data_IF_641510249404
#
_entry.id   IF_641510249404
#
_cell.length_a   1.000
_cell.length_b   1.000
_cell.length_c   1.000
_cell.angle_alpha   90.00
_cell.angle_beta   90.00
_cell.angle_gamma   90.00
#
_symmetry.space_group_name_H-M   'P 1'
#
loop_
_entity.id
_entity.type
_entity.pdbx_description
1 polymer ?
#
# COMPACT_ATOMS: atom_id res chain seq x y z
N UNK A 1 54.00 -10.65 -50.71
CA UNK A 1 52.61 -10.71 -50.85
C UNK A 1 52.52 -10.74 -49.11
N UNK A 2 51.78 -9.32 -48.89
CA UNK A 2 51.38 -8.86 -47.57
C UNK A 2 50.09 -9.22 -47.35
N UNK A 3 49.69 -10.18 -46.68
CA UNK A 3 48.27 -10.42 -45.68
C UNK A 3 47.89 -9.35 -44.71
N UNK A 4 47.03 -7.91 -45.02
CA UNK A 4 46.18 -7.33 -44.11
C UNK A 4 45.54 -7.75 -42.81
N UNK A 5 45.45 -7.75 -41.96
CA UNK A 5 44.59 -7.82 -40.68
C UNK A 5 44.12 -7.15 -40.88
N UNK A 6 42.41 -7.45 -40.64
CA UNK A 6 41.36 -6.86 -40.53
C UNK A 6 40.88 -6.88 -39.33
N UNK A 7 40.77 -6.13 -38.10
CA UNK A 7 40.20 -6.38 -36.69
C UNK A 7 38.80 -5.77 -36.53
N UNK A 8 37.66 -6.89 -36.65
CA UNK A 8 36.88 -6.37 -36.59
C UNK A 8 36.45 -5.92 -34.99
N UNK A 9 36.41 -4.85 -34.39
CA UNK A 9 35.22 -3.92 -33.30
C UNK A 9 33.91 -4.56 -33.24
N UNK A 10 33.94 -5.32 -32.31
CA UNK A 10 32.45 -5.53 -32.05
C UNK A 10 31.89 -5.20 -30.70
N UNK A 11 31.04 -3.86 -31.36
CA UNK A 11 30.63 -3.30 -30.37
C UNK A 11 29.42 -4.24 -29.77
N UNK A 12 29.70 -4.58 -28.29
CA UNK A 12 29.23 -5.67 -27.69
C UNK A 12 27.30 -4.41 -27.13
N UNK A 13 26.35 -4.09 -27.74
CA UNK A 13 25.44 -3.74 -27.33
C UNK A 13 24.64 -4.50 -26.32
N UNK A 14 25.44 -4.23 -24.66
CA UNK A 14 24.90 -4.98 -24.00
C UNK A 14 23.52 -4.20 -23.66
N UNK A 15 22.30 -5.04 -23.49
CA UNK A 15 20.58 -4.71 -23.47
C UNK A 15 20.77 -5.19 -21.72
N UNK A 16 20.70 -3.72 -21.26
CA UNK A 16 20.62 -3.52 -19.57
C UNK A 16 19.18 -4.05 -19.89
N UNK A 17 18.78 -5.24 -19.00
CA UNK A 17 17.42 -5.04 -18.83
C UNK A 17 17.29 -4.21 -17.28
N UNK A 18 16.22 -3.24 -17.21
CA UNK A 18 16.32 -2.61 -16.07
C UNK A 18 15.75 -3.69 -15.47
N UNK A 19 16.37 -4.31 -14.09
CA UNK A 19 15.95 -4.82 -13.08
C UNK A 19 15.07 -3.88 -12.13
N UNK A 20 13.85 -3.67 -12.32
CA UNK A 20 13.01 -2.55 -11.28
C UNK A 20 12.99 -3.37 -9.86
N UNK A 21 13.35 -2.11 -8.62
CA UNK A 21 13.79 -2.94 -7.49
C UNK A 21 12.45 -2.75 -6.99
N UNK A 22 11.76 -4.08 -6.26
CA UNK A 22 10.79 -3.74 -5.14
C UNK A 22 10.35 -2.77 -4.00
N UNK A 23 9.89 -1.91 -4.02
CA UNK A 23 9.38 -0.39 -3.32
C UNK A 23 8.76 -1.31 -2.02
N UNK A 24 9.38 -1.19 -0.72
CA UNK A 24 8.45 -1.67 0.18
C UNK A 24 7.26 -0.42 0.99
N UNK A 25 6.69 -1.33 1.17
CA UNK A 25 5.24 -0.25 1.62
C UNK A 25 5.31 -0.67 3.10
N UNK A 26 4.69 0.44 4.05
CA UNK A 26 4.39 0.36 5.31
C UNK A 26 3.15 0.90 5.48
N UNK A 27 2.36 -0.21 5.62
CA UNK A 27 0.98 0.28 6.31
C UNK A 27 0.88 1.04 7.70
N UNK A 28 0.71 1.49 8.02
CA UNK A 28 0.92 1.98 9.56
C UNK A 28 -0.39 1.78 10.04
N UNK A 29 -1.18 2.26 9.56
CA UNK A 29 -2.71 2.06 10.30
C UNK A 29 -4.10 2.12 9.39
N UNK A 30 -4.97 1.62 9.35
CA UNK A 30 -6.38 1.99 8.50
C UNK A 30 -7.49 2.06 9.63
N UNK A 31 -8.58 2.78 9.35
CA UNK A 31 -9.70 2.82 9.81
C UNK A 31 -11.06 3.09 8.95
N UNK A 32 -11.75 2.17 9.24
CA UNK A 32 -13.16 1.82 8.89
C UNK A 32 -14.30 2.60 9.28
N UNK A 33 -14.73 3.87 8.56
CA UNK A 33 -16.39 4.22 9.01
C UNK A 33 -17.07 3.70 8.35
N UNK A 34 -18.43 3.26 9.19
CA UNK A 34 -19.62 2.81 8.72
C UNK A 34 -20.79 3.79 9.79
N UNK A 35 -21.86 3.29 9.02
CA UNK A 35 -23.03 3.73 9.49
C UNK A 35 -23.84 2.37 10.87
N UNK A 36 -23.11 2.51 11.96
CA UNK A 36 -23.33 2.24 13.12
C UNK A 36 -24.63 1.91 13.73
N UNK A 37 -25.47 3.08 13.65
CA UNK A 37 -26.86 3.48 13.93
C UNK A 37 -27.93 3.74 12.63
N UNK A 38 -29.11 3.80 13.60
CA UNK A 38 -30.21 4.03 12.91
C UNK A 38 -30.31 5.72 12.69
N UNK A 39 -30.93 6.31 11.15
CA UNK A 39 -31.96 5.48 10.63
C UNK A 39 -30.98 4.87 9.58
N UNK A 40 -30.99 3.61 8.76
CA UNK A 40 -30.59 2.71 7.51
C UNK A 40 -29.18 1.56 8.10
N UNK A 41 -29.39 0.86 7.69
CA UNK A 41 -28.86 0.03 7.89
C UNK A 41 -27.62 -0.55 8.77
N UNK A 42 -27.51 -0.70 9.90
CA UNK A 42 -26.91 -0.74 11.02
C UNK A 42 -25.69 -1.99 10.85
N UNK A 43 -24.21 -1.43 10.25
CA UNK A 43 -23.66 -2.34 10.27
C UNK A 43 -22.81 -2.08 11.03
N UNK A 44 -21.70 -3.44 11.41
CA UNK A 44 -21.07 -3.67 12.29
C UNK A 44 -19.70 -4.05 11.65
N UNK A 45 -19.05 -4.44 12.25
CA UNK A 45 -16.77 -4.29 11.47
C UNK A 45 -16.69 -4.94 12.53
N UNK A 46 -15.47 -5.59 11.94
CA UNK A 46 -14.17 -5.89 13.12
C UNK A 46 -12.83 -5.76 12.02
N UNK A 47 -11.81 -5.16 12.24
CA UNK A 47 -10.66 -5.05 11.44
C UNK A 47 -10.05 -6.81 11.83
N UNK A 48 -9.69 -7.27 10.30
CA UNK A 48 -8.94 -8.54 10.30
C UNK A 48 -7.24 -8.64 9.87
N UNK A 49 -6.65 -7.37 9.34
CA UNK A 49 -5.30 -7.02 9.10
C UNK A 49 -4.32 -6.17 10.18
N UNK A 50 -3.87 -6.61 10.55
CA UNK A 50 -2.89 -6.91 12.17
C UNK A 50 -2.06 -5.10 11.31
N UNK A 51 -2.11 -4.25 11.88
CA UNK A 51 -0.99 -3.44 11.59
C UNK A 51 -0.14 -3.03 12.69
N UNK A 52 1.27 -2.95 12.33
CA UNK A 52 1.70 -1.98 11.04
C UNK A 52 2.04 -3.48 10.43
N UNK A 53 1.66 -2.82 8.53
CA UNK A 53 1.79 -4.60 7.92
C UNK A 53 2.77 -3.62 6.34
N UNK A 54 3.92 -4.62 6.30
CA UNK A 54 4.89 -4.43 5.62
C UNK A 54 4.66 -5.67 4.18
N UNK A 55 4.78 -5.13 3.43
CA UNK A 55 4.78 -5.63 2.09
C UNK A 55 5.74 -4.67 1.27
N UNK A 56 5.99 -5.61 -0.08
CA UNK A 56 7.16 -5.43 -1.40
C UNK A 56 6.26 -5.35 -2.53
N UNK A 57 6.18 -4.54 -3.14
CA UNK A 57 5.87 -4.76 -4.80
C UNK A 57 6.73 -4.09 -5.96
N UNK A 58 6.91 -4.79 -6.90
CA UNK A 58 7.32 -4.59 -8.02
C UNK A 58 6.69 -3.91 -9.20
N UNK A 59 6.95 -3.00 -10.08
CA UNK A 59 6.06 -1.96 -10.98
C UNK A 59 5.14 -2.87 -11.59
N UNK A 60 3.50 -2.75 -11.78
CA UNK A 60 3.00 -3.42 -11.65
C UNK A 60 2.56 -4.78 -11.36
N UNK A 61 2.64 -5.24 -10.70
CA UNK A 61 2.67 -6.10 -9.48
C UNK A 61 1.12 -5.46 -8.27
N UNK A 62 0.39 -6.69 -7.78
CA UNK A 62 0.12 -6.34 -6.93
C UNK A 62 -0.30 -7.43 -5.92
N UNK A 63 -0.47 -6.76 -4.37
CA UNK A 63 -1.28 -7.98 -3.40
C UNK A 63 -2.48 -7.83 -2.54
N UNK A 64 -2.81 -8.37 -2.65
CA UNK A 64 -4.27 -8.93 -2.20
C UNK A 64 -4.60 -9.49 -0.43
N UNK A 65 -5.15 -8.56 0.26
CA UNK A 65 -5.05 -9.38 1.41
C UNK A 65 -6.88 -8.93 2.12
N UNK A 66 -7.00 -10.07 3.49
CA UNK A 66 -8.05 -9.70 4.26
C UNK A 66 -8.39 -8.42 4.76
N UNK A 67 -9.15 -7.40 4.50
CA UNK A 67 -8.76 -6.20 5.57
C UNK A 67 -9.77 -5.70 6.93
N UNK A 68 -11.03 -6.28 6.65
CA UNK A 68 -11.68 -6.02 7.76
C UNK A 68 -12.90 -7.32 7.56
N UNK A 69 -13.80 -7.60 8.09
CA UNK A 69 -15.14 -8.21 8.43
C UNK A 69 -16.06 -6.77 8.32
N UNK A 70 -17.49 -7.60 7.84
CA UNK A 70 -18.70 -6.45 7.66
C UNK A 70 -19.81 -7.50 7.91
N UNK A 71 -20.58 -6.30 8.94
CA UNK A 71 -22.09 -7.84 8.65
C UNK A 71 -23.06 -6.50 9.14
N UNK A 72 -24.09 -7.49 9.42
CA UNK A 72 -25.03 -6.31 10.46
C UNK A 72 -26.08 -7.12 11.62
N UNK A 73 -26.33 -7.24 12.35
CA UNK A 73 -26.90 -7.82 13.17
C UNK A 73 -28.83 -7.49 13.18
N UNK A 74 -29.21 -7.03 12.41
CA UNK A 74 -30.64 -6.67 11.94
C UNK A 74 -31.22 -7.65 11.35
N UNK A 75 -32.31 -8.35 12.13
CA UNK A 75 -32.83 -9.42 11.41
C UNK A 75 -34.10 -9.17 9.91
N UNK A 76 -34.00 -8.12 9.48
CA UNK A 76 -34.62 -7.84 8.68
C UNK A 76 -34.59 -6.31 7.94
N UNK A 77 -34.62 -6.12 6.82
CA UNK A 77 -34.33 -4.98 5.77
C UNK A 77 -35.67 -4.16 5.62
N UNK A 78 -35.84 -2.99 6.74
CA UNK A 78 -36.54 -2.12 6.60
C UNK A 78 -36.34 -0.81 5.33
N UNK A 79 -37.50 -0.01 5.48
CA UNK A 79 -37.79 0.86 4.11
C UNK A 79 -36.68 1.92 4.54
N UNK A 80 -35.71 2.31 5.90
CA UNK A 80 -35.09 3.06 5.83
C UNK A 80 -33.63 2.64 5.42
N UNK A 81 -33.20 1.04 5.63
CA UNK A 81 -32.32 0.31 5.07
C UNK A 81 -32.13 0.67 3.68
N UNK A 82 -32.87 0.59 2.41
CA UNK A 82 -33.06 0.78 1.41
C UNK A 82 -32.54 2.22 1.12
N UNK A 83 -32.33 3.03 1.98
CA UNK A 83 -31.23 4.50 1.31
C UNK A 83 -29.70 4.53 1.75
N UNK A 84 -28.59 4.66 1.12
CA UNK A 84 -27.59 4.42 1.31
C UNK A 84 -27.20 5.25 2.28
N UNK A 85 -26.18 4.78 2.98
CA UNK A 85 -25.44 5.18 4.25
C UNK A 85 -24.03 5.50 3.52
N UNK A 86 -22.83 6.32 3.86
CA UNK A 86 -21.52 6.35 3.17
C UNK A 86 -20.95 5.44 4.33
N UNK A 87 -19.49 4.80 3.76
CA UNK A 87 -18.68 4.43 4.37
C UNK A 87 -17.46 4.49 3.87
N UNK A 88 -16.08 4.18 4.41
CA UNK A 88 -15.09 4.95 4.38
C UNK A 88 -14.32 4.13 5.01
N UNK A 89 -13.24 3.50 4.16
CA UNK A 89 -11.49 2.95 4.93
C UNK A 89 -10.59 4.01 4.47
N UNK A 90 -9.61 4.78 5.71
CA UNK A 90 -8.74 5.71 5.47
C UNK A 90 -7.60 4.98 5.70
N UNK A 91 -6.37 4.96 4.83
CA UNK A 91 -4.89 4.48 5.22
C UNK A 91 -4.27 5.23 5.48
N UNK A 92 -3.23 5.31 6.26
CA UNK A 92 -1.62 5.88 6.90
C UNK A 92 -1.10 4.74 6.21
N UNK A 93 0.29 5.58 5.84
CA UNK A 93 1.32 4.97 5.18
C UNK A 93 2.82 5.56 5.79
N UNK A 94 3.93 5.03 5.87
CA UNK A 94 4.97 5.84 6.45
C UNK A 94 6.34 5.66 5.54
N UNK A 95 6.35 4.17 4.33
CA UNK A 95 6.67 4.03 3.58
C UNK A 95 6.25 3.74 2.26
N UNK A 96 6.75 4.25 1.10
CA UNK A 96 8.07 5.17 1.15
C UNK A 96 7.73 6.11 1.10
N UNK A 97 8.67 6.94 1.68
CA UNK A 97 8.91 8.42 2.46
C UNK A 97 8.59 9.51 1.23
N UNK A 98 7.92 10.54 1.47
CA UNK A 98 7.09 10.94 2.82
C UNK A 98 5.92 10.01 2.92
N UNK A 99 6.13 10.07 4.11
CA UNK A 99 4.46 9.69 4.89
C UNK A 99 3.03 10.08 3.61
N UNK A 100 2.57 9.26 3.50
CA UNK A 100 0.90 9.51 2.83
C UNK A 100 -0.24 8.92 3.18
N UNK A 101 -1.49 9.14 3.02
CA UNK A 101 -2.79 8.80 3.65
C UNK A 101 -3.91 9.00 1.92
N UNK A 102 -4.82 8.53 2.44
CA UNK A 102 -6.50 8.72 1.81
C UNK A 102 -6.82 7.62 2.30
N UNK A 103 -8.18 8.44 1.65
CA UNK A 103 -9.95 7.23 1.84
C UNK A 103 -10.49 6.98 0.66
N UNK A 104 -10.53 5.26 0.83
CA UNK A 104 -12.10 5.31 -0.12
C UNK A 104 -13.05 5.39 0.07
N UNK A 105 -13.90 5.70 -0.10
CA UNK A 105 -15.45 5.92 -0.08
C UNK A 105 -15.81 5.17 -0.79
N UNK A 106 -17.28 4.64 -0.25
CA UNK A 106 -18.30 3.74 -0.70
C UNK A 106 -19.70 3.88 -0.14
N UNK A 107 -20.88 3.00 -0.13
CA UNK A 107 -21.93 3.06 0.39
C UNK A 107 -22.36 1.42 0.74
N UNK A 108 -22.92 1.58 1.80
CA UNK A 108 -23.85 0.28 2.03
C UNK A 108 -25.38 0.42 2.40
N UNK A 109 -26.18 -0.56 1.30
CA UNK A 109 -27.57 -0.41 1.59
C UNK A 109 -27.76 -1.94 1.77
N UNK A 110 -29.13 -2.04 2.57
CA UNK A 110 -30.26 -3.04 2.77
C UNK A 110 -30.65 -3.08 1.31
N UNK A 111 -30.70 -4.67 0.90
CA UNK A 111 -31.27 -4.91 -0.48
C UNK A 111 -32.69 -5.63 -0.76
N UNK A 112 -33.54 -5.85 -1.10
CA UNK A 112 -34.18 -7.33 -0.90
C UNK A 112 -35.14 -7.40 -2.55
N UNK A 113 -35.08 -9.12 -2.94
CA UNK A 113 -35.67 -9.25 -4.21
C UNK A 113 -36.96 -10.25 -3.64
N UNK A 114 -38.26 -9.83 -4.44
CA UNK A 114 -39.46 -10.40 -4.71
C UNK A 114 -39.87 -10.02 -2.96
N UNK A 115 -39.40 -9.06 -1.98
CA UNK A 115 -39.97 -8.86 -0.42
C UNK A 115 -39.94 -10.53 0.00
N UNK A 116 -38.90 -11.49 -0.51
CA UNK A 116 -38.49 -12.63 0.24
C UNK A 116 -36.57 -12.65 0.65
N UNK A 117 -36.31 -12.34 0.03
CA UNK A 117 -34.53 -12.63 -0.12
C UNK A 117 -34.44 -11.10 0.69
N UNK A 118 -33.63 -11.37 1.20
CA UNK A 118 -32.70 -9.91 1.89
C UNK A 118 -31.59 -9.84 1.86
N UNK A 119 -30.82 -8.81 2.04
CA UNK A 119 -29.17 -8.69 2.06
C UNK A 119 -28.51 -7.61 2.25
N UNK A 120 -27.75 -7.51 2.62
CA UNK A 120 -26.74 -6.11 2.94
C UNK A 120 -25.79 -6.23 1.39
N UNK A 121 -25.54 -4.73 1.05
CA UNK A 121 -24.55 -4.49 -0.19
C UNK A 121 -23.56 -3.80 0.66
N UNK A 122 -21.98 -3.76 -0.23
CA UNK A 122 -21.50 -2.80 0.49
C UNK A 122 -20.63 -2.79 -1.08
N UNK A 123 -21.04 -0.98 -1.60
CA UNK A 123 -20.25 -0.66 -3.23
C UNK A 123 -19.36 0.60 -2.79
N UNK A 124 -18.06 0.32 -3.56
CA UNK A 124 -16.86 1.00 -3.57
C UNK A 124 -16.86 2.04 -4.58
N UNK A 125 -17.16 3.00 -4.45
CA UNK A 125 -17.40 4.32 -5.72
C UNK A 125 -16.22 4.09 -6.78
N UNK A 126 -14.91 4.31 -6.77
CA UNK A 126 -13.71 3.80 -7.25
C UNK A 126 -12.43 3.37 -6.41
N UNK A 127 -11.35 2.99 -7.23
CA UNK A 127 -10.27 2.59 -6.54
C UNK A 127 -9.67 4.06 -5.92
N UNK A 128 -8.83 4.36 -4.96
CA UNK A 128 -8.01 5.15 -4.44
C UNK A 128 -7.08 5.02 -4.99
N UNK A 129 -6.25 5.89 -5.35
CA UNK A 129 -5.00 6.74 -6.04
C UNK A 129 -4.38 7.38 -5.48
N UNK A 130 -2.95 7.09 -4.94
CA UNK A 130 -2.11 7.60 -3.84
C UNK A 130 -0.83 8.03 -4.57
N UNK A 131 -0.56 9.23 -5.00
CA UNK A 131 0.93 9.89 -5.05
C UNK A 131 1.48 9.25 -4.32
N UNK A 132 2.78 8.63 -4.74
CA UNK A 132 3.68 8.41 -4.06
C UNK A 132 5.14 9.24 -3.95
N UNK A 133 5.98 9.74 -3.03
CA UNK A 133 7.34 9.48 -3.14
C UNK A 133 7.99 11.64 -3.32
N UNK A 134 8.89 12.10 -2.79
CA UNK A 134 9.31 13.29 -2.52
C UNK A 134 8.53 14.52 -3.57
N UNK A 135 8.47 13.80 -5.20
CA UNK A 135 7.86 14.44 -6.35
C UNK A 135 6.93 14.07 -6.75
N UNK A 136 5.77 13.30 -5.91
CA UNK A 136 4.82 12.82 -6.18
C UNK A 136 4.79 12.12 -7.64
N UNK A 137 5.18 11.54 -7.98
CA UNK A 137 5.35 10.67 -9.41
C UNK A 137 5.06 9.16 -9.51
N UNK A 138 5.16 8.33 -8.03
CA UNK A 138 4.93 7.27 -8.05
C UNK A 138 3.21 7.14 -7.71
N UNK A 139 3.03 6.05 -8.02
CA UNK A 139 1.23 5.83 -7.60
C UNK A 139 1.19 4.70 -7.59
N UNK A 140 0.68 4.31 -5.72
CA UNK A 140 0.33 3.16 -5.04
C UNK A 140 -1.76 3.19 -5.31
N UNK A 141 -2.45 2.39 -5.98
CA UNK A 141 -3.76 1.83 -6.64
C UNK A 141 -4.12 0.84 -5.24
N UNK A 142 -5.31 1.49 -4.75
CA UNK A 142 -6.29 0.49 -3.63
C UNK A 142 -7.39 0.21 -4.10
N UNK A 143 -7.48 -1.13 -4.32
CA UNK A 143 -9.05 -1.29 -4.88
C UNK A 143 -9.89 -2.30 -3.95
N UNK A 144 -11.03 -1.95 -2.95
CA UNK A 144 -11.51 -2.26 -2.12
C UNK A 144 -12.57 -3.61 -2.58
N UNK A 145 -12.79 -4.84 -2.42
CA UNK A 145 -13.99 -5.74 -3.08
C UNK A 145 -15.45 -5.04 -2.63
N UNK A 146 -16.65 -5.19 -3.35
CA UNK A 146 -17.69 -4.92 -3.24
C UNK A 146 -18.43 -6.64 -2.71
N UNK A 147 -19.10 -6.22 -1.43
CA UNK A 147 -19.37 -7.09 -0.59
C UNK A 147 -20.98 -7.81 -0.63
N UNK A 148 -21.68 -8.51 -0.86
CA UNK A 148 -23.04 -9.18 -0.52
C UNK A 148 -22.46 -9.96 1.26
N UNK A 149 -23.37 -9.39 2.10
CA UNK A 149 -23.34 -10.14 2.83
C UNK A 149 -24.35 -10.08 4.09
N UNK A 150 -24.89 -11.01 4.82
CA UNK A 150 -26.18 -11.16 5.47
C UNK A 150 -27.04 -11.42 5.00
N UNK A 151 -27.24 -12.22 3.94
CA UNK A 151 -28.32 -12.90 2.83
C UNK A 151 -29.07 -13.88 3.35
N UNK A 152 -30.12 -13.75 3.54
CA UNK A 152 -31.17 -14.54 3.83
C UNK A 152 -32.37 -14.88 3.33
N UNK A 153 -33.50 -15.53 3.28
CA UNK A 153 -34.65 -15.91 3.18
C UNK A 153 -36.09 -15.32 4.52
N UNK A 154 -36.49 -14.81 4.24
CA UNK A 154 -37.65 -13.85 5.14
C UNK A 154 -37.13 -13.46 6.26
N UNK A 155 -35.99 -12.66 6.17
CA UNK A 155 -35.05 -11.39 6.87
C UNK A 155 -33.60 -11.71 6.35
N UNK A 156 -32.96 -11.21 7.04
CA UNK A 156 -30.99 -10.96 6.87
C UNK A 156 -31.26 -11.95 7.67
N UNK A 157 -29.83 -12.72 7.86
CA UNK A 157 -29.20 -14.18 8.42
C UNK A 157 -28.36 -12.94 9.34
N UNK A 158 -28.84 -12.53 10.42
CA UNK A 158 -27.83 -11.73 11.75
C UNK A 158 -26.64 -12.36 11.81
N UNK A 159 -25.98 -11.19 12.29
CA UNK A 159 -24.77 -11.83 13.06
C UNK A 159 -23.13 -12.31 12.06
N UNK A 160 -22.11 -11.95 12.14
CA UNK A 160 -20.76 -11.92 11.50
C UNK A 160 -20.56 -13.61 10.94
N UNK A 161 -21.18 -14.30 11.39
CA UNK A 161 -20.79 -15.75 10.80
C UNK A 161 -21.55 -16.07 9.55
N UNK A 162 -22.72 -14.97 8.97
CA UNK A 162 -23.24 -14.24 7.76
C UNK A 162 -22.76 -13.02 6.57
N UNK A 163 -21.35 -12.42 7.54
CA UNK A 163 -20.71 -11.61 7.13
C UNK A 163 -20.08 -11.52 5.69
N UNK A 164 -19.42 -10.83 5.27
CA UNK A 164 -18.22 -10.70 4.28
C UNK A 164 -16.93 -10.14 4.64
N UNK A 165 -16.01 -10.88 4.17
CA UNK A 165 -14.83 -10.24 4.14
C UNK A 165 -14.35 -9.18 3.42
N UNK A 166 -13.94 -7.92 3.36
CA UNK A 166 -13.48 -6.98 2.65
C UNK A 166 -12.07 -6.92 2.48
N UNK A 167 -11.89 -7.01 1.09
CA UNK A 167 -10.33 -7.78 0.69
C UNK A 167 -10.09 -6.10 0.30
N UNK A 168 -8.45 -5.90 0.19
CA UNK A 168 -7.66 -4.68 -0.05
C UNK A 168 -6.60 -5.35 -1.19
N UNK A 169 -6.74 -4.75 -2.15
CA UNK A 169 -5.95 -4.94 -3.35
C UNK A 169 -5.09 -3.48 -3.62
N UNK A 170 -3.83 -3.80 -3.32
CA UNK A 170 -2.78 -2.59 -3.07
C UNK A 170 -1.86 -3.41 -4.49
N UNK A 171 -1.93 -2.50 -5.60
CA UNK A 171 -1.37 -2.24 -7.14
C UNK A 171 -0.36 -1.02 -6.97
N UNK A 172 0.95 -1.48 -7.33
CA UNK A 172 1.76 -0.20 -7.67
C UNK A 172 1.94 -0.14 -9.33
N UNK A 173 1.54 0.85 -9.56
CA UNK A 173 1.04 1.42 -11.04
C UNK A 173 1.94 2.49 -11.66
N UNK A 174 3.34 3.01 -10.55
CA UNK A 174 4.51 4.04 -10.74
C UNK A 174 5.14 3.97 -9.81
N UNK A 175 6.24 3.76 -10.24
CA UNK A 175 7.79 3.76 -9.03
C UNK A 175 7.82 4.98 -8.88
N UNK A 176 8.10 5.78 -7.54
CA UNK A 176 8.61 6.93 -7.44
C UNK A 176 10.15 7.12 -8.03
N UNK A 177 10.94 8.25 -8.50
CA UNK A 177 12.09 8.03 -8.71
C UNK A 177 12.67 8.23 -7.11
N UNK A 178 13.32 7.62 -7.35
CA UNK A 178 14.37 7.50 -6.18
C UNK A 178 15.51 8.74 -6.02
N UNK A 179 15.29 9.91 -5.34
CA UNK A 179 16.11 10.75 -4.97
C UNK A 179 17.31 10.22 -4.33
N UNK A 180 18.78 10.42 -4.91
CA UNK A 180 19.76 9.74 -4.25
C UNK A 180 19.98 10.92 -3.19
N UNK A 181 20.41 10.19 -2.11
CA UNK A 181 20.91 10.57 -0.66
C UNK A 181 21.74 11.34 -0.56
N UNK A 182 21.37 12.56 -0.27
CA UNK A 182 22.62 13.46 -0.31
C UNK A 182 23.82 13.12 0.05
N UNK A 183 24.87 12.80 -1.00
CA UNK A 183 26.40 12.55 -1.08
C UNK A 183 27.05 12.88 -0.05
N UNK A 184 26.77 14.01 0.83
CA UNK A 184 27.12 14.30 1.61
C UNK A 184 27.76 13.59 2.79
N UNK A 185 26.73 12.53 2.90
CA UNK A 185 27.29 11.37 4.54
C UNK A 185 28.58 10.73 3.61
N UNK A 186 28.38 10.47 2.53
CA UNK A 186 29.85 9.68 2.17
C UNK A 186 30.71 11.08 2.22
N UNK A 187 30.53 12.35 1.60
CA UNK A 187 31.30 12.96 1.71
C UNK A 187 32.20 13.04 3.43
N UNK A 188 31.57 13.62 4.07
CA UNK A 188 31.81 13.88 5.64
C UNK A 188 32.10 12.59 6.39
N UNK A 189 31.61 11.36 6.27
CA UNK A 189 32.33 9.92 6.08
C UNK A 189 33.86 9.73 6.20
N UNK A 190 34.26 10.00 4.83
CA UNK A 190 35.64 9.96 3.92
C UNK A 190 36.50 11.32 4.40
N UNK A 191 35.82 12.40 4.95
CA UNK A 191 36.68 13.42 5.34
C UNK A 191 37.36 12.80 7.03
N UNK A 192 36.25 12.30 7.55
CA UNK A 192 36.40 12.02 9.09
C UNK A 192 37.66 10.72 9.34
N UNK A 193 37.89 9.76 8.34
CA UNK A 193 38.12 8.87 7.91
C UNK A 193 40.18 9.23 7.54
N UNK A 194 39.98 10.17 6.77
CA UNK A 194 41.20 11.33 5.88
C UNK A 194 41.93 11.65 7.21
N UNK A 195 41.32 12.48 8.64
CA UNK A 195 41.64 13.26 9.46
C UNK A 195 42.55 11.82 10.43
N UNK A 196 41.64 10.81 10.91
CA UNK A 196 42.63 9.73 11.72
C UNK A 196 43.75 9.50 11.29
N UNK A 197 43.83 8.99 9.99
CA UNK A 197 44.88 8.61 9.41
C UNK A 197 45.92 9.67 9.11
N UNK A 198 45.17 11.18 8.61
CA UNK A 198 46.65 11.78 9.19
C UNK A 198 47.42 12.12 10.44
N UNK A 199 46.44 12.13 11.39
CA UNK A 199 46.91 12.23 13.02
C UNK A 199 47.56 11.07 13.52
N UNK A 200 47.64 9.71 13.23
CA UNK A 200 48.07 8.58 13.35
C UNK A 200 49.26 8.81 12.74
N UNK A 201 49.32 8.76 11.26
CA UNK A 201 50.67 9.19 10.53
C UNK A 201 51.91 10.19 11.12
N UNK A 202 51.10 11.24 11.66
CA UNK A 202 52.00 12.10 12.17
C UNK A 202 52.47 11.86 13.79
N UNK A 203 51.93 10.97 14.18
CA UNK A 203 52.16 10.48 15.45
C UNK A 203 53.52 9.89 15.28
N UNK A 204 53.61 8.52 14.44
CA UNK A 204 53.98 7.53 13.84
C UNK A 204 55.80 8.74 13.56
N UNK A 205 55.35 9.52 12.64
CA UNK A 205 56.58 10.24 12.33
C UNK A 205 57.58 10.90 13.36
N UNK A 206 56.92 11.17 14.55
CA UNK A 206 57.63 12.13 15.64
C UNK A 206 58.37 10.79 16.75
N UNK A 207 57.87 9.99 16.70
CA UNK A 207 58.20 9.07 17.39
C UNK A 207 59.72 8.45 16.75
N UNK A 208 59.99 8.46 15.23
CA UNK A 208 61.21 7.97 14.33
C UNK A 208 62.51 8.57 14.60
N UNK A 209 62.02 9.97 14.77
CA UNK A 209 63.22 11.46 15.42
C UNK A 209 63.22 11.06 16.71
N UNK A 210 62.84 10.17 17.54
CA UNK A 210 63.33 10.05 18.88
C UNK A 210 64.29 8.74 19.30
N UNK A 211 64.75 8.27 18.25
CA UNK A 211 65.27 6.97 18.32
C UNK A 211 66.76 7.47 17.56
#
# INVERSE_FOLDING_TARGET
MSVAAVVAAAMVFGTTTATHAAVTFTLDDYAVTVNSTDPGLVIQQQELLGTPWVFDLELGQSTTVDLFEIWTDEGSVNWDDLTPKDISVAFSFSSPPPPFDGSSTGHTAGQWLFGAIQWGDVVWNSPLELPLGYLGDGMLKITLSNETFNEGLFGLSEGPGYGATVEATFTLLAEPTAIPEPASMLVWGSLGLLSVVAVTARRNKARRSRA
#
